data_IF_370957532053
#
_entry.id   IF_370957532053
#
_cell.length_a   1.000
_cell.length_b   1.000
_cell.length_c   1.000
_cell.angle_alpha   90.00
_cell.angle_beta   90.00
_cell.angle_gamma   90.00
#
_symmetry.space_group_name_H-M   'P 1'
#
loop_
_entity.id
_entity.type
_entity.pdbx_description
1 polymer ?
#
# COMPACT_ATOMS: atom_id res chain seq x y z
N UNK A 1 -8.98 -5.74 11.55
CA UNK A 1 -8.58 -6.84 11.68
C UNK A 1 -10.38 -7.24 12.32
N UNK A 2 -10.99 -8.55 12.24
CA UNK A 2 -12.08 -9.52 12.75
C UNK A 2 -11.61 -10.16 13.67
N UNK A 3 -10.17 -10.66 13.70
CA UNK A 3 -9.62 -11.37 15.37
C UNK A 3 -9.28 -10.45 15.92
N UNK A 4 -10.14 -11.05 17.46
CA UNK A 4 -9.63 -10.49 18.84
C UNK A 4 -7.74 -10.57 19.04
N UNK A 5 -7.81 -11.57 18.81
CA UNK A 5 -6.33 -12.31 19.51
C UNK A 5 -5.63 -11.40 18.44
N UNK A 6 -5.29 -11.02 17.46
CA UNK A 6 -4.55 -10.65 16.27
C UNK A 6 -4.38 -9.26 16.50
N UNK A 7 -5.67 -8.67 16.75
CA UNK A 7 -5.67 -7.30 17.54
C UNK A 7 -4.81 -6.30 18.62
N UNK A 8 -4.92 -7.83 19.87
CA UNK A 8 -4.32 -7.52 20.88
C UNK A 8 -3.02 -7.79 20.49
N UNK A 9 -2.36 -8.60 20.09
CA UNK A 9 -1.07 -8.50 19.76
C UNK A 9 -0.70 -7.74 19.23
N UNK A 10 -1.00 -7.34 18.07
CA UNK A 10 -0.87 -6.10 16.86
C UNK A 10 -0.30 -4.77 18.09
N UNK A 11 -1.46 -4.46 18.53
CA UNK A 11 -1.40 -3.28 19.92
C UNK A 11 -0.40 -3.26 20.98
N UNK A 12 -0.05 -5.01 21.33
CA UNK A 12 1.25 -5.19 22.47
C UNK A 12 2.15 -4.30 21.98
N UNK A 13 2.78 -5.34 20.73
CA UNK A 13 3.91 -5.30 19.68
C UNK A 13 3.86 -3.57 19.63
N UNK A 14 2.68 -2.66 19.05
CA UNK A 14 3.07 -1.06 18.95
C UNK A 14 3.36 -0.38 20.05
N UNK A 15 2.58 -1.16 21.35
CA UNK A 15 2.78 -0.21 22.56
C UNK A 15 4.46 -0.35 23.20
N UNK A 16 4.63 -1.71 23.20
CA UNK A 16 6.06 -2.11 23.26
C UNK A 16 6.94 -1.62 22.60
N UNK A 17 6.86 -2.21 20.99
CA UNK A 17 8.40 -1.60 20.21
C UNK A 17 8.15 -0.17 19.66
N UNK A 18 7.64 0.53 19.75
CA UNK A 18 6.78 1.76 18.69
C UNK A 18 6.28 3.05 19.70
N UNK A 19 7.48 3.58 20.35
CA UNK A 19 6.98 4.31 21.82
C UNK A 19 6.53 5.93 21.01
N UNK A 20 6.29 6.00 19.74
CA UNK A 20 6.22 6.86 18.78
C UNK A 20 4.81 7.10 18.41
N UNK A 21 3.96 5.88 18.79
CA UNK A 21 2.51 5.36 18.03
C UNK A 21 1.83 5.59 19.23
N UNK A 22 0.44 6.03 18.65
CA UNK A 22 -0.17 5.78 20.04
C UNK A 22 -1.62 5.34 19.22
N UNK A 23 -2.31 4.47 19.80
CA UNK A 23 -3.25 3.18 19.74
C UNK A 23 -4.53 4.06 20.22
N UNK A 24 -5.45 4.62 19.27
CA UNK A 24 -6.28 5.49 19.36
C UNK A 24 -7.69 4.44 19.18
N UNK A 25 -7.53 3.67 18.84
CA UNK A 25 -8.92 2.50 19.04
C UNK A 25 -8.75 1.24 18.39
N UNK A 26 -9.64 0.53 18.24
CA UNK A 26 -9.45 -1.01 17.21
C UNK A 26 -10.62 -1.20 16.39
N UNK A 27 -11.44 -1.65 15.64
CA UNK A 27 -12.43 -1.99 14.78
C UNK A 27 -12.06 -3.98 15.05
N UNK A 28 -13.28 -4.38 14.56
CA UNK A 28 -13.37 -6.01 14.24
C UNK A 28 -13.83 -5.87 12.48
N UNK A 29 -13.69 -5.35 11.69
CA UNK A 29 -14.13 -5.53 10.36
C UNK A 29 -14.30 -3.57 9.73
N UNK A 30 -14.29 -3.98 8.50
CA UNK A 30 -13.87 -2.77 7.43
C UNK A 30 -14.86 -1.69 7.95
N UNK A 31 -16.37 -1.86 7.73
CA UNK A 31 -17.34 -0.66 8.17
C UNK A 31 -16.89 -0.20 9.04
N UNK A 32 -17.25 -0.99 10.55
CA UNK A 32 -16.82 -0.26 11.90
C UNK A 32 -15.67 1.08 11.91
N UNK A 33 -14.50 -0.14 11.23
CA UNK A 33 -13.04 0.84 10.82
C UNK A 33 -13.20 1.83 10.38
N UNK A 34 -14.28 2.01 9.60
CA UNK A 34 -14.29 3.47 8.35
C UNK A 34 -14.93 4.25 9.84
N UNK A 35 -15.84 3.77 9.92
CA UNK A 35 -16.75 5.18 11.00
C UNK A 35 -15.54 5.03 12.59
N UNK A 36 -14.69 4.79 12.83
CA UNK A 36 -13.52 5.23 13.61
C UNK A 36 -12.77 5.74 13.30
N UNK A 37 -12.36 5.34 11.65
CA UNK A 37 -11.50 6.38 11.26
C UNK A 37 -11.83 7.69 10.90
N UNK A 38 -12.77 8.00 10.50
CA UNK A 38 -13.75 9.08 10.78
C UNK A 38 -13.59 9.86 11.44
N UNK A 39 -13.57 9.77 13.15
CA UNK A 39 -13.87 9.72 13.91
C UNK A 39 -12.99 10.20 14.81
N UNK A 40 -11.89 9.65 15.03
CA UNK A 40 -10.77 9.48 15.50
C UNK A 40 -9.47 10.23 14.41
N UNK A 41 -9.54 10.49 13.02
CA UNK A 41 -8.99 10.91 11.95
C UNK A 41 -7.12 10.32 12.40
N UNK A 42 -7.10 9.02 12.25
CA UNK A 42 -5.73 8.45 12.55
C UNK A 42 -4.77 8.68 11.36
N UNK A 43 -3.54 8.92 11.93
CA UNK A 43 -2.42 9.16 10.45
C UNK A 43 -2.08 7.96 9.81
N UNK A 44 -2.30 6.50 11.06
CA UNK A 44 -2.04 5.36 10.23
C UNK A 44 -3.17 4.32 10.38
N UNK A 45 -3.39 3.51 9.52
CA UNK A 45 -4.57 2.68 9.87
C UNK A 45 -3.95 1.05 9.79
N UNK A 46 -3.82 0.21 10.69
CA UNK A 46 -3.04 -0.92 10.40
C UNK A 46 -4.65 -2.12 9.53
N UNK A 47 -4.36 -2.52 8.82
CA UNK A 47 -5.97 -3.14 8.05
C UNK A 47 -5.19 -4.42 7.43
N UNK A 48 -5.76 -5.56 8.12
CA UNK A 48 -6.15 -7.17 7.51
C UNK A 48 -6.37 -6.64 6.07
N UNK A 49 -6.13 -7.74 5.65
CA UNK A 49 -6.53 -7.72 4.09
C UNK A 49 -7.74 -9.05 3.81
N UNK A 50 -7.66 -9.84 4.80
CA UNK A 50 -9.43 -10.99 5.23
C UNK A 50 -9.82 -10.82 6.24
N UNK A 51 -10.71 -10.32 5.65
CA UNK A 51 -12.25 -9.77 6.82
C UNK A 51 -13.10 -10.47 6.46
N UNK A 52 -14.23 -10.74 7.18
CA UNK A 52 -15.94 -10.82 6.60
C UNK A 52 -16.45 -10.11 5.95
N UNK A 53 -16.90 -10.46 5.10
CA UNK A 53 -17.79 -9.76 4.04
C UNK A 53 -17.34 -8.70 3.27
N UNK A 54 -16.11 -7.81 3.71
CA UNK A 54 -15.36 -7.05 3.18
C UNK A 54 -14.04 -7.07 2.87
N UNK A 55 -13.21 -7.16 2.22
CA UNK A 55 -11.74 -7.29 2.15
C UNK A 55 -10.60 -5.98 2.63
N UNK A 56 -9.70 -5.73 2.81
CA UNK A 56 -9.11 -4.55 3.90
C UNK A 56 -8.64 -3.33 2.81
N UNK A 57 -8.71 -4.08 1.30
CA UNK A 57 -8.45 -3.14 0.64
C UNK A 57 -9.13 -2.79 -0.42
N UNK A 58 -10.34 -3.01 -0.14
CA UNK A 58 -11.73 -2.41 -0.37
C UNK A 58 -12.07 -1.11 0.44
N UNK A 59 -11.20 -0.28 1.42
CA UNK A 59 -11.13 0.86 2.27
C UNK A 59 -11.36 1.56 1.01
N UNK A 60 -10.38 1.72 0.12
CA UNK A 60 -10.08 2.69 -0.96
C UNK A 60 -11.51 2.85 -1.76
N UNK A 61 -11.90 2.23 -2.24
CA UNK A 61 -13.65 2.32 -2.56
C UNK A 61 -14.41 2.77 -2.07
N UNK A 62 -14.60 2.25 -0.37
CA UNK A 62 -15.33 2.69 0.72
C UNK A 62 -15.41 4.29 0.70
N UNK A 63 -14.04 5.03 0.77
CA UNK A 63 -14.11 6.15 1.46
C UNK A 63 -13.38 6.94 -0.12
N UNK A 64 -13.95 8.22 0.12
CA UNK A 64 -13.72 9.21 -0.95
C UNK A 64 -12.34 10.04 -0.56
N UNK A 65 -11.77 10.01 0.94
CA UNK A 65 -10.47 10.78 0.83
C UNK A 65 -10.03 9.69 2.23
N UNK A 66 -8.92 9.95 2.09
CA UNK A 66 -7.92 9.03 2.36
C UNK A 66 -6.95 9.41 2.63
N UNK A 67 -6.56 10.61 4.04
CA UNK A 67 -5.81 11.03 4.78
C UNK A 67 -4.54 10.81 5.74
N UNK A 68 -4.54 9.04 5.47
CA UNK A 68 -4.25 8.38 6.45
C UNK A 68 -3.07 7.30 5.73
N UNK A 69 -2.11 6.96 6.40
CA UNK A 69 -0.90 5.85 5.30
C UNK A 69 -1.81 4.36 6.05
N UNK A 70 -1.78 3.57 5.01
CA UNK A 70 -2.34 2.42 5.23
C UNK A 70 -1.02 1.59 5.25
N UNK A 71 -1.14 0.45 6.23
CA UNK A 71 -0.46 -0.73 6.82
C UNK A 71 -1.02 -2.18 6.56
N UNK A 72 -0.73 -2.97 5.72
CA UNK A 72 -1.57 -4.25 5.71
C UNK A 72 -0.83 -5.32 7.09
N UNK A 73 -1.48 -5.78 7.67
CA UNK A 73 -1.49 -7.00 8.03
C UNK A 73 -2.12 -8.25 8.15
N UNK A 74 -1.51 -8.79 7.58
CA UNK A 74 -2.44 -10.88 7.05
C UNK A 74 -1.25 -11.59 7.08
N UNK A 75 -2.10 -12.80 7.01
CA UNK A 75 -1.26 -13.90 7.04
C UNK A 75 -0.99 -14.31 5.42
N UNK A 76 -1.37 -13.78 4.88
CA UNK A 76 -1.34 -13.91 3.07
C UNK A 76 -0.24 -13.12 2.65
N UNK A 77 1.01 -13.73 1.99
CA UNK A 77 1.62 -13.16 0.73
C UNK A 77 0.86 -12.71 -0.33
N UNK A 78 0.47 -13.60 -0.99
CA UNK A 78 -0.49 -13.39 -2.26
C UNK A 78 -1.22 -11.72 -2.34
N UNK A 79 -1.34 -11.58 -1.49
CA UNK A 79 -2.20 -9.85 -1.19
C UNK A 79 -0.86 -8.61 -1.63
N UNK A 80 0.46 -8.86 -1.63
CA UNK A 80 1.23 -7.99 -1.23
C UNK A 80 1.27 -7.17 -2.78
N UNK A 81 1.05 -7.88 -3.84
CA UNK A 81 0.59 -6.88 -5.29
C UNK A 81 -0.60 -5.86 -4.72
N UNK A 82 -1.72 -6.33 -4.61
CA UNK A 82 -2.94 -6.00 -4.09
C UNK A 82 -2.48 -4.55 -3.08
N UNK A 83 -1.75 -4.53 -2.41
CA UNK A 83 -1.27 -3.49 -1.27
C UNK A 83 -0.73 -2.70 -2.37
N UNK A 84 -0.03 -3.25 -3.23
CA UNK A 84 1.11 -2.45 -3.62
C UNK A 84 0.33 -1.50 -5.11
N UNK A 85 -0.35 -1.91 -5.70
CA UNK A 85 -1.70 -1.41 -6.56
C UNK A 85 -2.54 -0.24 -6.09
N UNK A 86 -3.07 -0.20 -4.24
CA UNK A 86 -3.67 0.54 -3.63
C UNK A 86 -2.57 1.26 -3.10
N UNK A 87 -1.47 1.57 -3.15
CA UNK A 87 0.16 2.41 -2.56
C UNK A 87 -0.06 2.53 -0.97
N UNK A 88 -0.32 0.95 -0.81
CA UNK A 88 -0.24 1.42 0.52
C UNK A 88 1.38 1.58 1.07
N UNK A 89 1.23 1.59 2.14
CA UNK A 89 2.59 2.48 2.69
C UNK A 89 3.57 0.92 2.89
N UNK A 90 3.25 0.23 3.89
CA UNK A 90 3.52 -1.08 3.80
C UNK A 90 2.77 -2.36 4.30
N UNK A 91 3.43 -3.69 4.00
CA UNK A 91 2.77 -4.76 3.82
C UNK A 91 3.60 -5.85 5.13
N UNK A 92 2.80 -6.38 6.35
CA UNK A 92 3.46 -7.02 6.94
C UNK A 92 2.96 -8.56 7.00
N UNK A 93 3.34 -9.68 7.37
CA UNK A 93 2.52 -10.78 7.64
C UNK A 93 2.96 -11.11 8.66
N UNK A 94 1.66 -11.82 9.09
CA UNK A 94 1.78 -12.41 10.06
C UNK A 94 2.63 -14.05 10.39
N UNK A 95 3.16 -14.64 11.14
CA UNK A 95 3.16 -13.79 12.48
C UNK A 95 4.07 -12.21 12.54
N UNK A 96 3.85 -11.28 12.88
CA UNK A 96 4.25 -9.84 12.90
C UNK A 96 5.91 -9.78 13.84
N UNK A 97 7.01 -9.77 12.74
CA UNK A 97 8.49 -9.79 12.96
C UNK A 97 8.53 -7.93 13.52
N UNK A 98 9.26 -8.10 14.71
CA UNK A 98 8.93 -6.76 15.46
C UNK A 98 9.73 -5.04 14.69
N UNK A 99 10.93 -6.07 14.17
CA UNK A 99 11.82 -5.21 13.45
C UNK A 99 11.36 -4.62 12.33
N UNK A 100 10.09 -5.56 11.08
CA UNK A 100 9.71 -5.25 10.20
C UNK A 100 8.37 -4.10 10.67
N UNK A 101 7.91 -4.43 11.56
CA UNK A 101 6.65 -3.35 12.52
C UNK A 101 7.36 -2.07 12.29
N UNK A 102 8.56 -2.40 13.19
CA UNK A 102 9.62 -0.70 13.64
C UNK A 102 9.68 -0.14 12.08
N UNK A 103 10.81 -1.06 11.02
CA UNK A 103 10.40 0.00 9.87
C UNK A 103 9.17 0.31 8.96
N UNK A 104 8.30 -0.63 9.38
CA UNK A 104 7.06 0.10 8.74
C UNK A 104 6.48 1.36 9.29
N UNK A 105 6.89 1.59 10.57
CA UNK A 105 6.33 2.68 11.88
C UNK A 105 7.78 3.58 11.45
N UNK A 106 8.81 3.69 11.33
CA UNK A 106 9.08 4.98 10.47
C UNK A 106 9.36 5.26 9.38
N UNK A 107 8.25 4.45 8.37
CA UNK A 107 8.41 5.04 7.01
C UNK A 107 6.97 5.66 7.22
N UNK A 108 5.95 6.04 8.42
CA UNK A 108 5.10 6.69 9.09
C UNK A 108 5.78 8.15 9.36
N UNK A 109 7.05 8.37 9.85
CA UNK A 109 7.36 9.35 10.63
C UNK A 109 8.29 10.20 9.01
N UNK A 110 8.64 8.89 8.53
CA UNK A 110 10.10 9.73 7.53
C UNK A 110 8.40 10.57 5.96
N UNK A 111 7.76 9.83 6.07
CA UNK A 111 6.32 10.67 5.18
C UNK A 111 6.21 12.09 6.01
N UNK A 112 7.04 12.63 5.99
CA UNK A 112 7.39 14.51 6.60
C UNK A 112 6.20 14.87 5.04
N UNK A 113 5.16 14.34 4.54
CA UNK A 113 4.75 14.70 3.91
C UNK A 113 3.58 14.19 3.67
N UNK A 114 2.20 15.08 4.17
CA UNK A 114 1.02 15.27 3.53
C UNK A 114 1.19 15.89 2.20
N UNK A 115 1.91 15.92 1.71
CA UNK A 115 2.31 15.85 0.42
C UNK A 115 2.56 14.49 -0.40
N UNK A 116 3.22 13.70 0.22
CA UNK A 116 3.35 11.88 -0.73
C UNK A 116 2.71 11.26 -0.10
N UNK A 117 1.62 11.13 0.80
CA UNK A 117 0.68 10.41 0.36
C UNK A 117 -0.82 10.68 -0.09
N UNK A 118 -1.03 12.57 0.23
CA UNK A 118 -2.04 12.99 -0.78
C UNK A 118 -1.89 12.75 -2.45
N UNK A 119 0.00 12.68 -2.90
CA UNK A 119 0.36 12.42 -4.41
C UNK A 119 -0.30 11.06 -4.59
N UNK A 120 -0.02 10.13 -3.68
CA UNK A 120 0.01 8.57 -3.93
C UNK A 120 -1.42 8.59 -3.91
N UNK A 121 -2.35 9.04 -3.00
CA UNK A 121 -3.37 8.70 -2.77
C UNK A 121 -4.67 9.40 -4.20
N UNK A 122 -3.98 10.56 -4.60
CA UNK A 122 -4.78 11.57 -6.35
C UNK A 122 -4.14 10.16 -7.06
N UNK A 123 -3.14 9.87 -7.07
CA UNK A 123 -2.99 8.39 -8.19
C UNK A 123 -4.02 7.47 -8.13
N UNK A 124 -4.26 7.10 -6.68
CA UNK A 124 -4.90 5.98 -6.89
C UNK A 124 -6.48 6.22 -6.73
N UNK A 125 -7.24 7.74 -6.49
CA UNK A 125 -8.41 8.16 -7.15
C UNK A 125 -8.10 7.90 -8.33
N UNK A 126 -7.49 8.71 -8.84
CA UNK A 126 -7.38 8.50 -10.47
C UNK A 126 -7.60 7.22 -11.33
N UNK A 127 -6.88 6.36 -10.94
CA UNK A 127 -6.84 4.78 -11.59
C UNK A 127 -8.07 4.19 -10.95
N UNK A 128 -9.06 4.29 -10.02
CA UNK A 128 -9.91 3.84 -9.45
C UNK A 128 -11.64 4.18 -10.45
N UNK A 129 -11.10 5.89 -10.64
CA UNK A 129 -12.37 6.40 -11.15
C UNK A 129 -12.36 6.31 -12.85
N UNK A 130 -10.85 6.08 -13.59
CA UNK A 130 -11.01 5.99 -14.79
C UNK A 130 -10.95 4.45 -15.30
N UNK A 131 -10.85 2.94 -14.62
CA UNK A 131 -10.81 1.97 -14.58
C UNK A 131 -9.30 1.98 -15.93
N UNK A 132 -8.37 2.95 -15.76
CA UNK A 132 -7.16 2.72 -16.69
C UNK A 132 -5.92 3.29 -15.73
N UNK A 133 -4.89 2.07 -15.54
CA UNK A 133 -3.92 3.08 -14.53
C UNK A 133 -3.27 3.93 -15.78
N UNK A 134 -3.08 5.48 -15.02
CA UNK A 134 -2.55 6.32 -15.85
C UNK A 134 -0.85 6.67 -15.40
N UNK A 135 -0.33 5.99 -14.18
CA UNK A 135 0.67 5.60 -14.36
C UNK A 135 1.37 4.37 -13.36
N UNK A 136 2.41 3.80 -13.80
CA UNK A 136 2.89 2.76 -13.27
C UNK A 136 4.28 3.16 -11.90
N UNK A 137 3.89 2.39 -10.73
CA UNK A 137 4.89 3.15 -9.91
C UNK A 137 6.12 1.85 -9.58
N UNK A 138 7.58 2.65 -9.72
CA UNK A 138 8.69 1.43 -9.27
C UNK A 138 9.85 1.82 -8.56
N UNK A 139 10.51 0.98 -8.20
CA UNK A 139 11.34 1.18 -7.48
C UNK A 139 13.18 1.64 -8.27
N UNK A 140 13.58 2.45 -8.42
CA UNK A 140 14.97 3.15 -8.65
C UNK A 140 15.53 3.23 -7.85
N UNK A 141 17.13 2.74 -7.27
CA UNK A 141 17.60 2.78 -6.26
C UNK A 141 17.26 3.31 -4.73
N UNK A 142 16.58 2.20 -4.50
CA UNK A 142 15.67 2.32 -3.47
C UNK A 142 14.58 3.23 -3.13
N UNK A 143 14.08 4.41 -4.35
CA UNK A 143 13.21 5.66 -4.13
C UNK A 143 12.20 5.15 -5.43
N UNK A 144 11.20 5.42 -4.44
CA UNK A 144 9.61 5.19 -5.60
C UNK A 144 9.46 5.90 -6.09
N UNK A 145 9.67 5.57 -7.56
CA UNK A 145 9.05 6.32 -8.95
C UNK A 145 8.72 6.37 -9.46
N UNK A 146 7.12 7.04 -10.30
CA UNK A 146 6.30 6.63 -11.26
C UNK A 146 6.98 7.29 -12.49
N UNK A 147 5.97 6.31 -13.32
CA UNK A 147 6.12 6.30 -14.67
C UNK A 147 4.34 6.63 -15.27
N UNK A 148 4.30 7.43 -16.29
CA UNK A 148 3.34 8.05 -17.08
C UNK A 148 3.11 6.61 -18.59
N UNK A 149 2.20 5.90 -18.28
CA UNK A 149 2.18 4.97 -18.84
C UNK A 149 1.92 5.56 -20.60
N UNK A 150 1.06 6.47 -20.79
CA UNK A 150 1.65 7.50 -22.02
C UNK A 150 2.50 8.06 -22.53
N UNK A 151 3.95 8.13 -21.60
CA UNK A 151 5.19 7.87 -22.13
C UNK A 151 5.90 7.06 -21.82
N UNK A 152 5.32 5.31 -22.27
CA UNK A 152 6.01 4.22 -22.92
C UNK A 152 5.67 4.03 -24.06
N UNK A 153 6.57 4.06 -24.74
CA UNK A 153 6.64 3.41 -26.27
C UNK A 153 7.44 2.10 -26.64
N UNK A 154 7.63 1.32 -25.39
CA UNK A 154 8.37 0.34 -25.78
C UNK A 154 8.02 -0.93 -24.23
N UNK A 155 8.10 -2.07 -24.29
CA UNK A 155 8.47 -2.60 -23.03
C UNK A 155 9.64 -4.11 -23.52
N UNK A 156 10.58 -4.16 -23.03
CA UNK A 156 11.61 -5.77 -23.76
C UNK A 156 11.63 -6.16 -22.50
N UNK A 157 11.05 -7.41 -22.27
CA UNK A 157 11.23 -8.18 -21.07
C UNK A 157 12.37 -8.80 -21.24
N UNK A 158 13.30 -9.20 -20.33
CA UNK A 158 14.32 -10.07 -20.33
C UNK A 158 13.97 -10.88 -18.54
N UNK A 159 15.12 -11.83 -18.74
CA UNK A 159 14.17 -13.39 -17.73
C UNK A 159 13.71 -12.56 -16.52
N UNK A 160 14.75 -11.78 -16.10
CA UNK A 160 14.15 -11.12 -14.34
C UNK A 160 14.29 -9.66 -14.66
N UNK A 161 14.23 -9.12 -15.43
CA UNK A 161 13.60 -7.52 -15.31
C UNK A 161 12.97 -7.62 -16.72
N UNK A 162 12.36 -6.23 -16.87
CA UNK A 162 11.67 -5.29 -18.14
C UNK A 162 12.43 -3.88 -18.10
N UNK A 163 12.70 -3.44 -19.88
CA UNK A 163 13.58 -2.86 -19.88
C UNK A 163 12.57 -1.94 -20.62
N UNK A 164 11.97 -0.54 -19.81
CA UNK A 164 10.78 0.18 -20.38
C UNK A 164 11.38 1.39 -21.18
N UNK A 165 11.01 1.58 -22.61
CA UNK A 165 11.78 2.46 -23.15
C UNK A 165 10.34 3.91 -23.41
N UNK A 166 11.37 4.92 -23.11
CA UNK A 166 10.59 6.07 -23.01
C UNK A 166 10.26 7.05 -24.24
N UNK A 167 8.91 7.67 -24.07
CA UNK A 167 9.02 8.88 -25.17
C UNK A 167 10.52 10.08 -25.63
N UNK A 168 10.85 10.14 -24.33
CA UNK A 168 11.97 11.62 -24.33
C UNK A 168 13.30 10.63 -24.56
N UNK A 169 13.24 9.34 -25.03
CA UNK A 169 14.30 8.57 -25.69
C UNK A 169 15.13 7.80 -24.32
N UNK A 170 14.72 8.00 -23.02
CA UNK A 170 15.56 7.58 -21.79
C UNK A 170 14.73 5.86 -22.07
N UNK A 171 15.68 5.33 -21.24
CA UNK A 171 15.68 3.77 -20.80
C UNK A 171 15.51 3.67 -19.30
N UNK A 172 14.16 2.68 -18.83
CA UNK A 172 14.48 2.45 -17.31
C UNK A 172 13.99 1.04 -17.23
N UNK A 173 14.73 0.08 -16.24
CA UNK A 173 14.76 -1.36 -16.06
C UNK A 173 14.18 -1.15 -14.71
N UNK A 174 13.04 -1.75 -14.97
CA UNK A 174 12.02 -2.43 -13.41
C UNK A 174 12.58 -4.07 -13.40
N UNK A 175 12.72 -4.84 -12.02
CA UNK A 175 12.89 -5.95 -12.03
C UNK A 175 11.81 -6.54 -11.57
N UNK A 176 11.92 -7.54 -12.29
CA UNK A 176 10.61 -8.70 -12.61
C UNK A 176 10.75 -9.55 -11.21
N UNK A 177 9.80 -8.91 -10.55
CA UNK A 177 9.28 -9.75 -9.18
C UNK A 177 8.35 -10.58 -10.03
N UNK A 178 8.43 -11.75 -9.88
CA UNK A 178 7.98 -12.87 -10.53
C UNK A 178 6.49 -13.55 -10.69
N UNK A 179 5.28 -12.58 -10.63
CA UNK A 179 4.05 -12.39 -10.37
C UNK A 179 3.41 -10.95 -10.79
N UNK A 180 3.93 -10.00 -10.78
CA UNK A 180 2.82 -8.71 -10.86
C UNK A 180 2.82 -7.74 -11.68
N UNK A 181 3.54 -7.24 -12.52
CA UNK A 181 3.93 -6.53 -13.69
C UNK A 181 3.27 -6.01 -14.68
N UNK A 182 2.52 -6.80 -15.19
CA UNK A 182 2.39 -7.20 -16.46
C UNK A 182 0.86 -7.82 -16.85
N UNK A 183 0.28 -8.12 -15.97
CA UNK A 183 -1.24 -9.18 -16.12
C UNK A 183 -2.13 -7.53 -16.99
N UNK A 184 -2.35 -6.39 -16.81
CA UNK A 184 -3.02 -5.15 -17.39
C UNK A 184 -2.37 -5.18 -19.26
N UNK A 185 -1.32 -5.58 -19.19
CA UNK A 185 -1.14 -5.27 -20.86
C UNK A 185 -0.87 -6.10 -21.87
N UNK A 186 -2.19 -6.63 -22.14
CA UNK A 186 -2.94 -7.44 -23.09
C UNK A 186 -3.66 -6.36 -23.69
N UNK A 187 -2.73 -6.07 -25.23
CA UNK A 187 -3.30 -5.36 -26.38
C UNK A 187 -4.50 -6.21 -26.74
#
# INVERSE_FOLDING_TARGET
>A
DDEVGAREVLENLIVRFCPSIDVVGQANGLIPGIELIKKENPQVVFIDIQMPRYAGYEIVDLMDDINFSIIFVTAYDEYALKAFEISALDYLLKPIDIDRLKQAVEKVHDINAKNLAHAQYALLNETIKTHKASKIAFFERGERCFLKIEDIIALEGQSSYCQVHLKDGTSKVLSKNRKSTFSYLEV
#
